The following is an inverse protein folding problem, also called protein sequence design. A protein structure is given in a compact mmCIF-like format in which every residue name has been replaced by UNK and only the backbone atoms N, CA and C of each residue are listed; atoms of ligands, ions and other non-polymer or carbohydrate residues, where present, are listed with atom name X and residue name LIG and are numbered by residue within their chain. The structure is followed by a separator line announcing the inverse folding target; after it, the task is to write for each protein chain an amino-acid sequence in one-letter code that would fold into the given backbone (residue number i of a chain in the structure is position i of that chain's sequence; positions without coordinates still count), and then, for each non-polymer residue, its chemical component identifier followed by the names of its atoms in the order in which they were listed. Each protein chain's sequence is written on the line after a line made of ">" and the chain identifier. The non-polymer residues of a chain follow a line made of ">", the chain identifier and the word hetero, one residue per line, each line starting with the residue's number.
data_IF_746495002489
#
_entry.id   IF_746495002489
#
_cell.length_a   1.000
_cell.length_b   1.000
_cell.length_c   1.000
_cell.angle_alpha   90.00
_cell.angle_beta   90.00
_cell.angle_gamma   90.00
#
_symmetry.space_group_name_H-M   'P 1'
#
loop_
_entity.id
_entity.type
_entity.pdbx_description
1 polymer ?
#
# COMPACT_ATOMS: atom_id res chain seq x y z
N UNK A 1 -10.88 6.04 -1.71
CA UNK A 1 -11.45 6.60 -3.64
C UNK A 1 -10.36 7.49 -3.54
N UNK A 2 -8.98 7.00 -3.68
CA UNK A 2 -7.89 8.58 -4.17
C UNK A 2 -8.56 8.65 -5.77
N UNK A 3 -8.70 9.36 -5.85
CA UNK A 3 -8.95 10.40 -7.26
C UNK A 3 -7.80 10.53 -7.82
N UNK A 4 -7.96 9.51 -9.15
CA UNK A 4 -6.30 9.94 -10.00
C UNK A 4 -5.84 10.92 -10.36
N UNK A 5 -5.91 12.05 -9.68
CA UNK A 5 -4.65 13.10 -9.76
C UNK A 5 -3.49 11.88 -9.80
N UNK A 6 -2.63 12.45 -10.86
CA UNK A 6 -1.62 11.85 -11.05
C UNK A 6 -0.50 12.08 -9.69
N UNK A 7 -0.30 10.75 -8.87
CA UNK A 7 0.81 11.01 -7.74
C UNK A 7 2.14 11.21 -8.12
N UNK A 8 2.10 12.42 -8.38
CA UNK A 8 3.98 12.59 -8.74
C UNK A 8 4.79 12.18 -8.11
N UNK A 9 6.33 11.58 -8.65
CA UNK A 9 6.94 11.14 -8.82
C UNK A 9 7.71 11.35 -7.27
N UNK A 10 7.65 12.49 -6.10
CA UNK A 10 8.16 12.63 -5.35
C UNK A 10 7.14 12.43 -4.01
N UNK A 11 5.86 12.13 -4.28
CA UNK A 11 5.07 11.08 -3.76
C UNK A 11 5.86 9.84 -3.38
N UNK A 12 6.00 8.73 -4.12
CA UNK A 12 7.19 7.69 -4.12
C UNK A 12 8.32 8.14 -3.13
N UNK A 13 9.00 9.06 -3.37
CA UNK A 13 10.48 9.08 -2.48
C UNK A 13 9.83 8.88 -1.28
N UNK A 14 8.55 10.13 -0.98
CA UNK A 14 7.81 9.89 0.83
C UNK A 14 7.25 8.80 1.32
N UNK A 15 6.81 7.96 0.70
CA UNK A 15 6.01 7.05 0.63
C UNK A 15 6.37 6.14 2.26
N UNK A 16 7.20 6.10 2.54
CA UNK A 16 7.85 4.89 3.70
C UNK A 16 7.46 5.59 4.64
N UNK A 17 7.55 6.73 5.20
CA UNK A 17 7.17 8.06 6.09
C UNK A 17 5.93 7.76 6.10
N UNK A 18 4.60 8.33 5.22
CA UNK A 18 3.40 8.33 4.82
C UNK A 18 2.78 7.10 5.29
N UNK A 19 3.15 6.04 4.65
CA UNK A 19 2.58 4.80 5.14
C UNK A 19 2.84 4.33 6.83
N UNK A 20 4.30 5.11 7.14
CA UNK A 20 4.90 4.81 8.83
C UNK A 20 3.32 5.73 9.83
N UNK A 21 2.80 6.87 8.89
CA UNK A 21 2.54 7.81 9.79
C UNK A 21 0.98 7.25 9.82
N UNK A 22 0.33 6.84 8.58
CA UNK A 22 -1.04 5.82 8.78
C UNK A 22 -1.18 4.59 9.49
N UNK A 23 0.21 3.66 9.37
CA UNK A 23 0.21 2.42 10.39
C UNK A 23 0.44 2.82 11.31
N UNK A 24 1.04 3.21 11.95
CA UNK A 24 1.74 3.53 13.68
C UNK A 24 0.04 3.61 14.43
N UNK A 25 -0.88 4.71 14.22
CA UNK A 25 -1.84 4.71 14.87
C UNK A 25 -2.60 3.81 15.29
N UNK A 26 -2.79 2.63 14.52
CA UNK A 26 -3.78 2.22 14.14
C UNK A 26 -3.40 0.81 14.43
N UNK A 27 -1.85 0.50 14.81
CA UNK A 27 -1.06 -1.23 15.05
C UNK A 27 -1.60 -1.42 16.47
N UNK A 28 -2.21 -1.15 17.15
CA UNK A 28 -2.50 -1.45 18.46
C UNK A 28 -3.87 -1.47 19.19
N UNK A 29 -4.97 -1.03 18.24
CA UNK A 29 -6.47 -0.94 17.67
C UNK A 29 -7.19 -2.14 17.10
N UNK A 30 -8.58 -1.66 17.47
CA UNK A 30 -9.06 -3.40 17.20
C UNK A 30 -9.27 -3.02 15.90
N UNK A 31 -9.87 -4.45 15.11
CA UNK A 31 -9.66 -4.77 13.77
C UNK A 31 -10.52 -3.30 12.87
N UNK A 32 -11.74 -3.17 13.75
CA UNK A 32 -12.99 -2.33 13.08
C UNK A 32 -12.27 -0.84 12.59
N UNK A 33 -11.12 -0.20 13.60
CA UNK A 33 -10.15 0.34 13.48
C UNK A 33 -9.26 0.34 12.48
N UNK A 34 -8.86 -0.69 12.22
CA UNK A 34 -7.41 -0.96 11.30
C UNK A 34 -7.90 -1.14 9.53
N UNK A 35 -9.22 -1.53 9.81
CA UNK A 35 -10.48 -2.00 8.77
C UNK A 35 -9.90 -0.76 7.32
N UNK A 36 -10.18 0.96 7.26
CA UNK A 36 -10.05 1.62 6.31
C UNK A 36 -8.58 2.05 6.19
N UNK A 37 -7.87 1.81 7.07
CA UNK A 37 -6.40 2.10 6.66
C UNK A 37 -5.93 0.95 5.61
N UNK A 38 -6.26 -0.06 6.30
CA UNK A 38 -5.97 -1.48 4.87
C UNK A 38 -6.60 -0.98 3.91
N UNK A 39 -7.65 -0.91 4.02
CA UNK A 39 -8.47 -0.28 2.35
C UNK A 39 -7.51 0.67 1.49
N UNK A 40 -7.28 1.50 2.60
CA UNK A 40 -6.39 2.59 1.97
C UNK A 40 -5.23 2.39 1.27
N UNK A 41 -4.34 1.25 2.40
CA UNK A 41 -2.86 0.48 1.66
C UNK A 41 -3.34 0.29 0.58
N UNK A 42 -4.54 -0.67 0.23
CA UNK A 42 -5.02 -1.43 -0.70
C UNK A 42 -5.01 -0.70 -2.24
N UNK A 43 -5.90 0.54 -2.08
CA UNK A 43 -5.82 1.55 -2.75
C UNK A 43 -4.15 2.29 -3.62
N UNK A 44 -3.79 2.42 -2.53
CA UNK A 44 -2.16 2.96 -2.53
C UNK A 44 -1.32 1.83 -3.51
N UNK A 45 -1.50 0.94 -3.19
CA UNK A 45 -1.12 -0.83 -4.23
C UNK A 45 -1.27 -1.00 -5.06
N UNK A 46 -2.49 -0.82 -5.34
CA UNK A 46 -3.43 -0.94 -6.57
C UNK A 46 -2.31 0.20 -7.72
N UNK A 47 -2.44 1.14 -6.93
CA UNK A 47 -1.98 2.71 -7.72
C UNK A 47 -0.55 2.25 -7.83
N UNK A 48 0.13 2.33 -7.17
CA UNK A 48 1.55 2.16 -7.22
C UNK A 48 1.90 0.99 -8.49
N UNK A 49 1.08 -0.06 -8.18
CA UNK A 49 1.35 -0.97 -9.63
C UNK A 49 1.17 -0.43 -10.69
N UNK A 50 0.43 0.24 -10.93
CA UNK A 50 0.35 1.08 -12.13
C UNK A 50 0.78 2.38 -12.73
N UNK A 51 1.71 3.16 -11.79
CA UNK A 51 2.30 4.11 -11.83
C UNK A 51 4.03 4.44 -11.26
N UNK A 52 4.25 3.28 -10.64
CA UNK A 52 5.12 3.23 -9.80
C UNK A 52 5.75 1.88 -10.39
N UNK A 53 7.46 1.81 -11.16
CA UNK A 53 8.51 1.01 -11.16
C UNK A 53 8.82 0.16 -9.97
N UNK A 54 8.74 0.61 -8.69
CA UNK A 54 9.82 0.51 -7.69
C UNK A 54 8.97 -0.67 -6.79
N UNK A 55 10.06 -1.79 -6.80
CA UNK A 55 9.95 -3.09 -6.48
C UNK A 55 9.29 -2.11 -4.80
N UNK A 56 10.41 -1.56 -4.41
CA UNK A 56 10.53 -0.97 -2.74
C UNK A 56 9.26 -0.52 -1.93
N UNK A 57 8.65 0.11 -3.24
CA UNK A 57 7.38 1.35 -2.64
C UNK A 57 6.44 -0.15 -2.61
N UNK A 58 6.59 -0.65 -3.65
CA UNK A 58 5.14 -1.99 -3.60
C UNK A 58 5.39 -2.68 -2.29
N UNK A 59 6.61 -2.85 -2.01
CA UNK A 59 6.84 -3.78 -0.49
C UNK A 59 6.78 -3.51 0.48
N UNK A 60 7.19 -1.77 0.66
CA UNK A 60 6.91 -1.00 1.84
C UNK A 60 4.86 -1.16 1.93
N UNK A 61 4.47 -0.70 0.59
CA UNK A 61 2.53 -0.57 1.33
C UNK A 61 2.09 -2.10 1.92
N UNK A 62 2.57 -2.94 1.04
CA UNK A 62 2.65 -4.70 1.57
C UNK A 62 3.05 -4.81 2.93
N UNK A 63 3.92 -4.60 3.34
CA UNK A 63 4.19 -5.03 4.44
C UNK A 63 3.57 -4.16 5.95
N UNK A 64 2.97 -3.02 5.20
CA UNK A 64 2.36 -2.31 6.23
C UNK A 64 0.93 -2.31 6.57
N UNK A 65 0.12 -2.98 5.19
CA UNK A 65 -1.08 -4.20 5.42
C UNK A 65 -1.02 -5.17 5.98
N UNK A 66 0.46 -6.14 5.78
CA UNK A 66 0.33 -7.17 6.56
C UNK A 66 0.56 -6.89 8.11
N UNK A 67 1.24 -5.98 8.36
CA UNK A 67 1.27 -5.33 9.91
C UNK A 67 0.31 -5.65 10.45
N UNK A 68 -1.00 -4.61 9.88
CA UNK A 68 -2.33 -4.55 10.55
C UNK A 68 -3.49 -5.46 10.48
N UNK A 69 -2.62 -6.57 9.52
CA UNK A 69 -3.35 -8.12 9.55
C UNK A 69 -3.71 -8.59 8.35
N UNK A 70 -3.91 -7.64 7.27
CA UNK A 70 -4.07 -7.75 6.10
C UNK A 70 -3.38 -8.88 5.27
N UNK A 71 -3.77 -9.86 4.88
CA UNK A 71 -2.67 -10.83 4.34
C UNK A 71 -3.52 -11.43 2.45
N UNK A 72 -4.42 -10.76 2.28
CA UNK A 72 -4.81 -11.00 0.77
C UNK A 72 -4.21 -10.26 0.12
N UNK A 73 -4.00 -10.58 -1.41
CA UNK A 73 -3.11 -10.35 -2.52
C UNK A 73 -3.46 -9.09 -3.15
N UNK A 74 -3.21 -7.86 -3.66
CA UNK A 74 -3.48 -6.75 -4.57
C UNK A 74 -2.76 -6.87 -5.75
N UNK A 75 -3.26 -7.11 -6.64
CA UNK A 75 -3.22 -6.63 -8.59
C UNK A 75 -3.70 -8.50 -9.21
N UNK A 76 -3.36 -8.45 -10.44
CA UNK A 76 -3.51 -9.64 -10.86
C UNK A 76 -2.77 -10.27 -10.61
N UNK A 77 -2.82 -11.97 -10.18
CA UNK A 77 -1.81 -12.84 -9.79
C UNK A 77 -0.90 -12.90 -11.44
N UNK A 78 -0.74 -12.27 -12.58
CA UNK A 78 -0.33 -12.18 -13.31
C UNK A 78 -0.45 -11.02 -13.83
N UNK A 79 1.42 -10.65 -13.17
CA UNK A 79 1.54 -9.31 -13.55
C UNK A 79 3.32 -9.44 -14.10
N UNK A 80 3.54 -8.15 -14.18
CA UNK A 80 5.16 -8.37 -14.67
C UNK A 80 6.62 -9.42 -13.86
N UNK A 81 5.91 -9.74 -12.72
CA UNK A 81 6.56 -9.98 -11.93
C UNK A 81 6.22 -11.27 -11.57
N UNK A 82 5.27 -12.03 -11.89
CA UNK A 82 4.90 -13.73 -11.83
C UNK A 82 5.52 -14.52 -12.32
N UNK A 83 6.56 -14.10 -13.31
CA UNK A 83 7.31 -14.60 -13.74
C UNK A 83 8.86 -15.18 -13.50
N UNK A 84 8.58 -16.51 -12.28
CA UNK A 84 9.83 -17.72 -11.79
C UNK A 84 9.11 -18.66 -11.66
#
# INVERSE_FOLDING_TARGET
>A
MLDGAAIGPEFWDTLAEHVTAKVEPVLRQHAHVRRPVIAYLRDLEALARQQCDSREVIQIIASGRRILGDREQVGPTDGPFSRT
#
